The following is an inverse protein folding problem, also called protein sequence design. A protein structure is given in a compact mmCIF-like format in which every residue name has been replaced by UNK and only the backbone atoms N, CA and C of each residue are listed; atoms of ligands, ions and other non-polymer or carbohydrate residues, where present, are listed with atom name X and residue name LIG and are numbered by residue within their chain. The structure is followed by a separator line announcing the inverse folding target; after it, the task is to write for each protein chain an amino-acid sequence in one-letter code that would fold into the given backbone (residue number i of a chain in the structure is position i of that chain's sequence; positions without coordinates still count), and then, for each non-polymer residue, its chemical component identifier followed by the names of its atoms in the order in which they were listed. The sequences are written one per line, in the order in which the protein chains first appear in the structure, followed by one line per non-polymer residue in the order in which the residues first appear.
data_IF_254482054818
#
_entry.id   IF_254482054818
#
_cell.length_a   1.000
_cell.length_b   1.000
_cell.length_c   1.000
_cell.angle_alpha   90.00
_cell.angle_beta   90.00
_cell.angle_gamma   90.00
#
_symmetry.space_group_name_H-M   'P 1'
#
loop_
_entity.id
_entity.type
_entity.pdbx_description
1 polymer ?
#
# COMPACT_ATOMS: atom_id res chain seq x y z
N UNK A 1 3.39 -4.10 -13.23
CA UNK A 1 3.97 -3.95 -12.13
C UNK A 1 3.26 -4.42 -11.11
N UNK A 2 3.50 -5.22 -10.09
CA UNK A 2 3.07 -6.10 -8.92
C UNK A 2 3.57 -5.40 -8.07
N UNK A 3 3.22 -5.40 -6.70
CA UNK A 3 2.90 -5.50 -5.29
C UNK A 3 3.98 -6.59 -4.77
N UNK A 4 5.19 -6.00 -4.21
CA UNK A 4 6.69 -6.83 -3.47
C UNK A 4 6.10 -6.79 -2.07
N UNK A 5 5.98 -8.03 -1.51
CA UNK A 5 5.51 -8.74 0.11
C UNK A 5 6.72 -8.30 0.98
N UNK A 6 6.69 -8.32 2.07
CA UNK A 6 7.71 -8.88 3.13
C UNK A 6 7.53 -10.23 3.36
N UNK A 7 8.67 -10.91 3.23
CA UNK A 7 9.92 -10.49 3.49
C UNK A 7 10.72 -10.14 2.30
N UNK A 8 10.42 -9.56 1.30
CA UNK A 8 11.33 -9.20 -0.09
C UNK A 8 12.13 -8.31 0.55
N UNK A 9 14.00 -8.78 -0.01
CA UNK A 9 14.94 -7.72 0.93
C UNK A 9 15.42 -6.56 0.12
N UNK A 10 14.10 -6.29 -0.88
CA UNK A 10 14.10 -4.75 -1.64
C UNK A 10 13.33 -3.45 -0.62
N UNK A 11 12.33 -3.90 0.26
CA UNK A 11 11.73 -3.86 0.64
C UNK A 11 12.60 -2.81 1.92
N UNK A 12 14.13 -3.71 2.68
CA UNK A 12 15.27 -3.50 3.59
C UNK A 12 16.08 -2.46 3.16
N UNK A 13 16.05 -2.41 1.68
CA UNK A 13 17.28 -1.24 0.83
C UNK A 13 16.99 -0.19 0.83
N UNK A 14 18.05 0.73 1.11
CA UNK A 14 17.97 2.24 0.76
C UNK A 14 17.97 2.42 -0.68
N UNK A 15 16.92 3.16 -1.57
CA UNK A 15 16.78 3.18 -2.87
C UNK A 15 18.22 4.00 -3.15
N UNK A 16 18.25 3.58 -4.30
CA UNK A 16 18.91 4.46 -5.51
C UNK A 16 18.43 6.16 -5.56
N UNK A 17 18.78 7.14 -6.00
CA UNK A 17 18.72 8.97 -6.50
C UNK A 17 17.90 8.38 -7.79
N UNK A 18 16.77 8.88 -8.05
CA UNK A 18 15.86 8.98 -8.98
C UNK A 18 16.22 9.29 -10.20
N UNK A 19 16.96 9.28 -11.39
CA UNK A 19 17.04 9.80 -12.68
C UNK A 19 16.40 9.21 -13.29
N UNK A 20 15.89 10.45 -14.54
CA UNK A 20 14.94 10.53 -15.28
C UNK A 20 15.33 10.23 -16.73
N UNK A 21 17.16 10.13 -16.99
CA UNK A 21 16.80 9.43 -18.11
C UNK A 21 16.78 8.04 -17.72
N UNK A 22 17.87 7.29 -16.26
CA UNK A 22 17.46 5.73 -16.51
C UNK A 22 15.40 5.38 -16.55
N UNK A 23 15.08 6.12 -15.98
CA UNK A 23 13.30 5.80 -16.14
C UNK A 23 12.87 5.43 -17.68
N UNK A 24 13.44 6.26 -18.48
CA UNK A 24 12.69 5.91 -19.86
C UNK A 24 13.04 4.52 -20.68
N UNK A 25 14.03 3.76 -20.08
CA UNK A 25 14.56 2.62 -19.73
C UNK A 25 13.40 1.68 -19.68
N UNK A 26 12.20 2.07 -19.21
CA UNK A 26 11.24 1.09 -18.76
C UNK A 26 9.94 1.54 -18.84
N UNK A 27 9.38 2.91 -18.73
CA UNK A 27 8.43 3.76 -18.62
C UNK A 27 9.07 4.48 -19.77
N UNK A 28 7.84 5.40 -19.93
CA UNK A 28 7.98 6.58 -21.44
C UNK A 28 8.64 7.68 -20.60
N UNK A 29 8.20 7.91 -19.31
CA UNK A 29 8.95 8.90 -18.66
C UNK A 29 8.47 8.98 -17.24
N UNK A 30 8.63 10.12 -16.21
CA UNK A 30 8.15 9.73 -15.04
C UNK A 30 6.98 10.47 -14.70
N UNK A 31 6.31 10.80 -16.08
CA UNK A 31 5.01 10.84 -15.78
C UNK A 31 3.90 9.43 -15.84
N UNK A 32 3.91 8.71 -17.04
CA UNK A 32 3.71 7.42 -16.94
C UNK A 32 4.65 6.23 -16.08
N UNK A 33 5.51 6.41 -15.44
CA UNK A 33 5.86 5.94 -13.59
C UNK A 33 4.41 6.03 -12.80
N UNK A 34 4.02 7.79 -12.45
CA UNK A 34 3.27 8.04 -11.41
C UNK A 34 1.87 7.46 -11.96
N UNK A 35 1.14 7.21 -12.99
CA UNK A 35 0.33 6.81 -13.85
C UNK A 35 0.15 5.16 -13.08
N UNK A 36 1.13 4.47 -14.05
CA UNK A 36 1.33 3.19 -13.18
C UNK A 36 1.38 2.42 -11.59
N UNK A 37 2.05 3.52 -10.29
CA UNK A 37 2.23 3.48 -9.35
C UNK A 37 0.96 3.89 -8.60
N UNK A 38 0.00 5.04 -9.63
CA UNK A 38 -1.15 5.43 -8.63
C UNK A 38 -1.93 3.95 -9.17
N UNK A 39 -2.08 3.69 -9.64
CA UNK A 39 -3.43 2.47 -10.61
C UNK A 39 -3.23 0.85 -9.48
N UNK A 40 -1.82 1.42 -9.24
CA UNK A 40 -1.63 -0.14 -8.12
C UNK A 40 -2.01 0.70 -6.61
N UNK A 41 -1.46 1.58 -6.39
CA UNK A 41 -2.27 2.37 -5.02
C UNK A 41 -3.72 2.13 -4.93
N UNK A 42 -4.43 3.21 -5.53
CA UNK A 42 -6.01 2.83 -5.93
C UNK A 42 -6.39 1.58 -6.04
N UNK A 43 -5.96 0.60 -6.84
CA UNK A 43 -6.55 -0.78 -6.73
C UNK A 43 -6.64 -1.45 -5.74
N UNK A 44 -5.42 -1.24 -4.58
CA UNK A 44 -5.39 -1.81 -3.59
C UNK A 44 -5.54 -0.88 -2.20
N UNK A 45 -6.45 0.50 -2.68
CA UNK A 45 -6.72 1.31 -1.32
C UNK A 45 -6.01 1.56 -0.46
N UNK A 46 -4.86 2.09 -0.93
CA UNK A 46 -3.39 2.37 -0.38
C UNK A 46 -3.63 4.25 -0.25
N UNK A 47 -2.75 4.77 0.24
CA UNK A 47 -2.89 6.66 0.41
C UNK A 47 -1.18 6.60 -0.07
N UNK A 48 -0.36 5.78 -0.11
CA UNK A 48 1.11 6.56 -1.07
C UNK A 48 1.33 4.69 -1.01
N UNK A 49 2.58 5.02 -1.99
CA UNK A 49 3.39 3.83 -2.71
C UNK A 49 4.58 4.17 -3.13
N UNK A 50 5.51 3.36 -2.46
CA UNK A 50 6.83 3.65 -2.93
C UNK A 50 7.91 3.14 -3.72
N UNK A 51 8.51 3.10 -4.81
CA UNK A 51 8.98 2.23 -5.76
C UNK A 51 9.36 1.22 -5.03
N UNK A 52 10.16 1.31 -3.56
CA UNK A 52 10.33 -0.25 -3.83
C UNK A 52 9.54 -1.50 -3.82
N UNK A 53 8.03 -0.92 -3.36
CA UNK A 53 6.92 -2.21 -3.03
C UNK A 53 6.42 -2.27 -4.24
N UNK A 54 7.01 -1.89 -5.40
CA UNK A 54 6.54 -2.34 -7.00
C UNK A 54 8.02 -2.80 -7.56
N UNK A 55 9.34 -3.16 -6.78
CA UNK A 55 10.16 -3.57 -7.06
C UNK A 55 11.24 -2.60 -7.81
N UNK A 56 10.78 -1.26 -7.56
CA UNK A 56 12.24 -0.50 -8.27
C UNK A 56 13.42 0.02 -7.10
N UNK A 57 13.85 -0.09 -8.27
CA UNK A 57 15.03 0.56 -6.92
C UNK A 57 15.57 2.34 -7.37
N UNK A 58 14.42 2.72 -7.19
CA UNK A 58 13.97 4.34 -7.50
C UNK A 58 13.65 5.47 -6.13
N UNK A 59 14.59 6.28 -5.45
CA UNK A 59 14.25 7.13 -5.05
C UNK A 59 12.96 7.91 -5.09
N UNK A 60 11.39 7.48 -4.85
CA UNK A 60 10.54 7.96 -5.63
C UNK A 60 9.32 7.32 -4.57
N UNK A 61 8.14 8.04 -4.33
CA UNK A 61 6.81 7.79 -4.29
C UNK A 61 5.85 8.54 -4.75
N UNK A 62 4.22 7.99 -4.50
CA UNK A 62 2.79 8.62 -4.99
C UNK A 62 2.63 8.97 -3.71
N UNK A 63 1.59 9.79 -2.99
CA UNK A 63 0.70 9.93 -2.27
C UNK A 63 -0.48 10.67 -3.00
N UNK A 64 -1.64 10.33 -1.85
CA UNK A 64 -2.96 11.17 -2.21
C UNK A 64 -3.92 9.77 -2.16
N UNK A 65 -5.01 10.33 -1.94
CA UNK A 65 -6.67 9.76 -1.50
C UNK A 65 -7.16 9.03 -2.61
N UNK A 66 -7.27 10.07 -3.95
CA UNK A 66 -7.71 9.37 -5.25
C UNK A 66 -6.65 9.49 -6.46
N UNK A 67 -6.65 9.22 -7.43
CA UNK A 67 -6.57 9.52 -8.81
C UNK A 67 -6.03 10.79 -8.77
N UNK A 68 -6.89 11.59 -8.63
CA UNK A 68 -6.78 12.93 -9.23
C UNK A 68 -5.86 13.72 -8.35
N UNK A 69 -6.38 13.75 -6.53
CA UNK A 69 -5.01 14.32 -5.87
C UNK A 69 -3.94 13.31 -5.79
N UNK A 70 -3.18 12.57 -6.23
CA UNK A 70 -2.20 11.92 -6.08
C UNK A 70 -1.10 12.91 -7.05
N UNK A 71 0.25 12.62 -5.93
CA UNK A 71 1.39 13.42 -6.54
C UNK A 71 2.06 12.59 -6.56
N UNK A 72 3.36 12.88 -7.32
CA UNK A 72 4.83 12.23 -7.30
C UNK A 72 5.74 12.76 -6.59
N UNK A 73 6.46 12.43 -5.70
CA UNK A 73 7.66 13.27 -4.85
C UNK A 73 9.09 11.84 -5.25
N UNK A 74 9.97 12.94 -5.88
CA UNK A 74 11.22 12.51 -6.51
C UNK A 74 12.27 13.23 -5.07
N UNK A 75 13.10 12.06 -5.03
CA UNK A 75 14.47 12.59 -4.54
C UNK A 75 14.00 13.70 -3.49
N UNK A 76 12.72 13.34 -2.27
CA UNK A 76 12.63 14.05 -1.18
C UNK A 76 14.13 14.45 0.26
N UNK A 77 14.00 15.63 0.12
CA UNK A 77 14.89 16.34 1.50
C UNK A 77 14.07 16.42 2.10
N UNK A 78 14.13 16.08 3.62
CA UNK A 78 13.29 16.66 4.49
C UNK A 78 13.72 17.94 5.15
N UNK A 79 13.27 19.44 5.18
CA UNK A 79 13.60 20.48 5.45
C UNK A 79 13.50 20.68 7.52
N UNK A 80 12.49 20.05 7.55
CA UNK A 80 12.17 20.00 9.47
C UNK A 80 10.72 19.21 9.90
N UNK A 81 10.63 18.96 10.94
CA UNK A 81 9.73 18.34 11.19
C UNK A 81 9.49 18.98 12.70
N UNK A 82 8.23 18.61 13.37
CA UNK A 82 7.45 19.30 14.62
C UNK A 82 8.28 18.06 15.36
N UNK A 83 8.24 19.13 16.68
CA UNK A 83 8.76 18.31 18.02
C UNK A 83 7.79 17.54 18.36
N UNK A 84 6.13 18.26 18.29
CA UNK A 84 5.11 17.39 18.38
C UNK A 84 5.06 16.30 18.00
N UNK A 85 4.81 15.00 18.61
CA UNK A 85 4.32 13.53 17.75
C UNK A 85 2.94 13.49 18.26
N UNK A 86 2.67 11.90 16.84
CA UNK A 86 1.19 12.01 17.34
C UNK A 86 1.43 10.40 17.23
N UNK A 87 0.47 9.44 18.32
CA UNK A 87 0.61 8.16 18.04
C UNK A 87 -1.00 7.49 17.74
N UNK A 88 -0.62 7.15 16.30
CA UNK A 88 -1.45 6.72 15.58
C UNK A 88 -1.59 5.42 14.73
N UNK A 89 -2.36 4.68 13.94
CA UNK A 89 -2.58 3.28 13.46
C UNK A 89 -1.44 3.79 11.86
N UNK A 90 -0.86 2.88 11.67
CA UNK A 90 -0.18 2.98 10.27
C UNK A 90 -0.32 1.55 9.61
N UNK A 91 -0.86 1.29 8.53
CA UNK A 91 -1.07 -0.17 7.62
C UNK A 91 0.29 0.22 6.50
N UNK A 92 0.49 -1.22 5.66
CA UNK A 92 1.55 -0.61 4.55
C UNK A 92 1.00 -1.63 3.73
N UNK A 93 1.21 -1.61 2.67
CA UNK A 93 0.48 -2.42 0.92
C UNK A 93 1.64 -3.55 1.09
N UNK A 94 2.69 -3.30 1.79
CA UNK A 94 3.56 -4.93 1.39
C UNK A 94 3.52 -5.45 2.74
N UNK A 95 2.46 -5.00 3.52
CA UNK A 95 2.29 -6.18 4.96
C UNK A 95 0.98 -6.20 4.97
N UNK A 96 0.14 -6.66 4.20
CA UNK A 96 -1.60 -6.99 4.36
C UNK A 96 -2.13 -7.26 5.37
N UNK A 97 -2.89 -7.01 5.89
CA UNK A 97 -3.86 -7.33 6.94
C UNK A 97 -3.42 -6.79 8.51
N UNK A 98 -1.83 -5.87 8.45
CA UNK A 98 -1.56 -5.28 9.97
C UNK A 98 -1.50 -4.02 9.55
N UNK A 99 -1.87 -3.95 11.07
CA UNK A 99 -1.13 -2.08 11.30
C UNK A 99 -0.98 -2.20 12.73
N UNK A 100 0.13 -1.07 12.92
CA UNK A 100 1.28 -0.95 13.82
C UNK A 100 0.53 0.75 14.82
N UNK A 101 0.30 0.47 15.48
CA UNK A 101 0.32 2.35 15.80
C UNK A 101 1.58 2.76 16.84
N UNK A 102 2.35 3.69 15.32
CA UNK A 102 3.21 4.13 15.52
C UNK A 102 3.51 6.01 15.88
N UNK A 103 4.33 6.08 16.69
CA UNK A 103 4.51 7.60 16.78
C UNK A 103 5.79 9.02 15.54
N UNK A 104 4.90 9.32 15.55
CA UNK A 104 5.07 10.22 14.24
C UNK A 104 5.07 11.83 14.57
N UNK A 105 6.23 12.54 14.09
CA UNK A 105 6.38 14.20 14.17
C UNK A 105 4.44 14.67 13.37
N UNK A 106 4.09 15.44 14.01
CA UNK A 106 2.68 16.03 13.99
C UNK A 106 2.77 16.69 12.22
N UNK A 107 4.19 16.78 12.03
CA UNK A 107 3.93 17.94 10.63
C UNK A 107 5.78 17.85 10.27
N UNK A 108 5.78 17.64 9.18
CA UNK A 108 6.72 17.59 8.11
C UNK A 108 6.85 18.65 7.06
N UNK A 109 8.21 19.91 7.45
CA UNK A 109 8.52 20.29 5.93
C UNK A 109 9.42 19.59 5.37
N UNK A 110 8.78 19.79 3.66
CA UNK A 110 9.90 18.90 2.53
C UNK A 110 10.42 19.67 1.64
N UNK A 111 11.04 19.18 0.87
CA UNK A 111 11.61 20.03 -1.01
C UNK A 111 11.46 18.41 -1.82
N UNK A 112 11.02 18.20 -3.18
CA UNK A 112 11.29 16.99 -3.59
C UNK A 112 11.01 17.72 -5.13
N UNK A 113 11.44 16.80 -6.01
CA UNK A 113 10.52 16.73 -7.51
C UNK A 113 9.97 16.47 -7.86
N UNK A 114 9.09 17.09 -8.75
CA UNK A 114 7.32 16.10 -9.60
C UNK A 114 8.02 15.53 -10.83
N UNK A 115 6.88 14.65 -11.14
CA UNK A 115 7.26 13.99 -12.40
C UNK A 115 7.79 14.84 -13.27
N UNK A 116 7.70 16.50 -13.36
CA UNK A 116 8.29 17.08 -14.12
C UNK A 116 9.67 17.25 -14.45
N UNK A 117 10.09 17.24 -13.06
CA UNK A 117 11.35 17.44 -12.69
C UNK A 117 11.37 18.96 -12.30
N UNK A 118 9.83 19.71 -11.91
CA UNK A 118 10.38 20.68 -11.57
C UNK A 118 10.31 20.45 -9.70
N UNK A 119 10.57 21.73 -9.65
CA UNK A 119 11.25 21.77 -7.36
C UNK A 119 9.75 21.87 -6.95
N UNK A 120 9.61 21.12 -6.31
CA UNK A 120 8.38 21.30 -4.95
C UNK A 120 8.68 21.41 -3.79
N UNK A 121 7.97 22.47 -2.96
CA UNK A 121 7.90 22.42 -1.51
C UNK A 121 6.74 22.64 -0.53
N UNK A 122 6.81 21.80 0.68
CA UNK A 122 5.50 22.64 1.28
C UNK A 122 5.43 21.96 2.80
N UNK A 123 4.95 22.12 3.38
CA UNK A 123 4.76 21.56 4.73
C UNK A 123 3.31 20.86 4.65
N UNK A 124 3.04 19.39 5.48
CA UNK A 124 2.20 18.48 5.50
C UNK A 124 2.10 18.64 7.05
N UNK A 125 0.97 18.35 7.08
CA UNK A 125 0.38 18.15 8.84
C UNK A 125 -0.41 16.84 8.62
N UNK A 126 -1.08 16.22 10.31
CA UNK A 126 -1.94 15.11 10.71
C UNK A 126 -1.60 13.81 9.68
N UNK A 127 -2.45 13.13 8.91
CA UNK A 127 -2.33 12.02 7.96
C UNK A 127 -1.36 12.36 6.75
N UNK A 128 -1.52 13.40 6.28
CA UNK A 128 -0.45 13.80 5.16
C UNK A 128 0.71 13.92 5.85
N UNK A 129 1.23 14.16 6.63
CA UNK A 129 2.26 14.34 7.25
C UNK A 129 3.38 12.63 7.54
N UNK A 130 1.99 11.75 7.82
CA UNK A 130 2.06 10.35 8.80
C UNK A 130 2.45 9.72 6.79
N UNK A 131 1.52 9.67 6.09
CA UNK A 131 1.52 9.36 4.90
C UNK A 131 3.29 9.28 4.15
N UNK A 132 3.50 10.98 4.15
CA UNK A 132 4.72 11.29 3.22
C UNK A 132 5.89 10.28 4.55
N UNK A 133 5.64 10.34 5.65
CA UNK A 133 6.65 9.83 6.15
C UNK A 133 6.98 8.23 6.42
N UNK A 134 5.72 7.54 5.86
CA UNK A 134 5.60 6.64 5.94
C UNK A 134 6.61 5.96 4.34
N UNK A 135 6.02 6.59 3.43
CA UNK A 135 6.83 6.17 2.00
C UNK A 135 8.60 6.88 2.20
N UNK A 136 8.93 7.58 2.74
CA UNK A 136 10.33 8.18 3.28
C UNK A 136 10.98 7.33 3.86
N UNK A 137 10.43 6.67 4.79
CA UNK A 137 10.82 5.26 5.36
C UNK A 137 11.59 4.49 4.41
N UNK A 138 10.45 4.28 3.61
CA UNK A 138 10.74 3.34 2.70
C UNK A 138 11.64 3.24 1.87
N UNK A 139 12.13 4.54 1.45
CA UNK A 139 13.48 5.22 0.29
C UNK A 139 14.74 5.12 1.29
N UNK A 140 14.39 4.94 2.38
CA UNK A 140 15.64 4.80 3.71
C UNK A 140 15.74 3.13 3.86
N UNK A 141 15.17 2.16 3.15
CA UNK A 141 15.38 0.48 3.87
C UNK A 141 14.76 0.80 5.26
N UNK A 142 14.13 1.53 5.76
CA UNK A 142 13.22 0.83 6.92
C UNK A 142 11.44 1.14 6.61
N UNK A 143 11.19 -0.41 7.07
CA UNK A 143 9.88 -0.58 7.64
C UNK A 143 9.34 -0.26 8.58
N UNK A 144 8.02 -0.41 8.84
CA UNK A 144 7.64 0.46 9.47
C UNK A 144 7.28 -0.67 11.12
N UNK A 145 7.67 -2.21 10.66
CA UNK A 145 7.97 -2.89 11.44
C UNK A 145 8.98 -2.63 12.76
N UNK A 146 9.80 -1.93 11.72
CA UNK A 146 11.42 -0.99 12.90
C UNK A 146 11.22 0.17 13.72
N UNK A 147 9.89 0.52 13.51
CA UNK A 147 9.42 1.88 14.64
C UNK A 147 8.72 1.09 15.47
N UNK A 148 8.81 0.01 15.59
CA UNK A 148 7.89 -1.01 17.16
C UNK A 148 8.81 -2.24 17.95
N UNK A 149 8.42 -1.91 18.97
CA UNK A 149 8.94 -2.90 19.38
C UNK A 149 8.78 -4.40 19.37
N UNK A 150 9.72 -5.25 19.29
CA UNK A 150 9.47 -6.68 18.82
C UNK A 150 8.18 -7.30 19.81
N UNK A 151 7.80 -7.48 20.60
CA UNK A 151 6.45 -7.45 21.49
C UNK A 151 5.24 -6.81 20.78
N UNK A 152 5.05 -5.45 20.33
CA UNK A 152 4.14 -4.76 19.93
C UNK A 152 4.05 -5.54 17.91
N UNK A 153 5.15 -6.38 17.81
CA UNK A 153 5.12 -6.56 16.93
C UNK A 153 4.94 -8.21 16.51
N UNK A 154 5.34 -9.07 17.13
CA UNK A 154 4.32 -10.58 17.83
C UNK A 154 3.03 -10.55 17.79
N UNK A 155 2.36 -9.61 18.74
CA UNK A 155 1.04 -9.48 19.02
C UNK A 155 0.36 -9.16 17.91
N UNK A 156 0.59 -8.13 16.50
CA UNK A 156 0.50 -7.84 15.77
C UNK A 156 -0.18 -8.99 14.71
N UNK A 157 1.34 -9.61 14.46
CA UNK A 157 1.60 -11.08 13.73
C UNK A 157 0.29 -11.74 14.13
N UNK A 158 0.34 -12.29 15.69
CA UNK A 158 -0.66 -13.13 16.34
C UNK A 158 -1.90 -12.44 15.32
N UNK A 159 -2.34 -11.25 15.80
CA UNK A 159 -3.59 -11.09 15.47
C UNK A 159 -3.92 -11.12 13.91
N UNK A 160 -3.16 -10.42 12.99
CA UNK A 160 -3.26 -10.88 11.88
C UNK A 160 -3.82 -12.49 11.35
N UNK A 161 -2.45 -13.68 11.76
CA UNK A 161 -2.58 -14.74 11.74
C UNK A 161 -4.07 -15.45 12.16
N UNK A 162 -5.02 -15.04 13.17
CA UNK A 162 -6.18 -15.19 13.98
C UNK A 162 -7.10 -14.61 12.91
N UNK A 163 -7.00 -13.54 12.15
CA UNK A 163 -7.86 -13.22 11.77
C UNK A 163 -7.97 -14.04 10.26
N UNK A 164 -7.21 -13.88 9.76
CA UNK A 164 -6.73 -14.96 8.64
C UNK A 164 -7.23 -15.94 8.29
N UNK A 165 -7.22 -16.69 9.94
CA UNK A 165 -7.41 -18.28 9.56
C UNK A 165 -9.24 -18.02 9.95
N UNK A 166 -9.97 -16.70 10.36
CA UNK A 166 -11.79 -16.47 10.47
C UNK A 166 -12.16 -16.44 9.40
N UNK A 167 -11.30 -15.46 8.78
CA UNK A 167 -11.60 -15.17 6.90
C UNK A 167 -11.72 -16.40 5.96
N UNK A 168 -10.68 -17.25 5.63
CA UNK A 168 -10.39 -18.59 5.46
C UNK A 168 -11.98 -19.38 5.82
N UNK A 169 -11.88 -19.49 7.15
CA UNK A 169 -13.05 -20.53 7.24
C UNK A 169 -15.08 -19.69 6.77
N UNK A 170 -14.49 -18.35 7.30
CA UNK A 170 -16.01 -17.57 6.49
C UNK A 170 -16.05 -18.19 5.02
N UNK A 171 -14.74 -17.79 3.81
CA UNK A 171 -14.69 -17.61 2.89
C UNK A 171 -15.06 -19.46 2.30
N UNK A 172 -15.02 -20.03 2.85
CA UNK A 172 -15.01 -21.58 3.17
C UNK A 172 -16.41 -22.38 3.01
N UNK A 173 -16.98 -21.69 4.48
CA UNK A 173 -18.83 -21.56 4.70
C UNK A 173 -19.66 -20.92 3.49
N UNK A 174 -19.00 -20.00 2.83
CA UNK A 174 -20.13 -19.15 2.39
C UNK A 174 -19.78 -20.31 0.77
N UNK A 175 -18.64 -20.58 0.20
CA UNK A 175 -18.70 -21.40 -0.59
C UNK A 175 -19.33 -22.93 -0.60
N UNK A 176 -19.76 -23.46 0.56
CA UNK A 176 -20.32 -24.31 0.74
C UNK A 176 -22.03 -24.30 0.78
N UNK A 177 -22.43 -22.82 1.33
CA UNK A 177 -23.94 -22.46 1.10
C UNK A 177 -24.36 -22.07 0.02
N UNK A 178 -23.28 -21.16 -1.02
CA UNK A 178 -23.63 -21.29 -2.80
C UNK A 178 -23.71 -22.47 -3.40
N UNK A 179 -22.76 -23.73 -3.08
CA UNK A 179 -23.28 -25.00 -3.66
C UNK A 179 -24.36 -25.52 -3.66
N UNK A 180 -24.44 -25.36 -2.40
CA UNK A 180 -26.12 -25.70 -1.92
C UNK A 180 -26.81 -25.36 -2.64
N UNK A 181 -27.03 -24.02 -2.56
CA UNK A 181 -28.03 -22.97 -3.18
C UNK A 181 -28.27 -23.81 -4.63
N UNK A 182 -27.03 -24.18 -5.63
CA UNK A 182 -27.47 -23.90 -7.12
C UNK A 182 -27.27 -25.48 -6.37
N UNK A 183 -27.10 -26.32 -6.02
CA UNK A 183 -27.93 -27.73 -6.30
C UNK A 183 -29.49 -27.66 -6.26
N UNK A 184 -30.00 -27.09 -4.93
CA UNK A 184 -31.10 -26.71 -4.85
C UNK A 184 -32.03 -26.04 -6.00
N UNK A 185 -31.36 -25.33 -6.83
CA UNK A 185 -32.05 -24.36 -7.71
C UNK A 185 -31.78 -25.71 -8.92
N UNK A 186 -30.80 -26.22 -9.02
CA UNK A 186 -31.24 -27.10 -10.30
C UNK A 186 -31.93 -28.46 -10.18
N UNK A 187 -31.54 -28.52 -8.90
CA UNK A 187 -32.86 -30.01 -8.90
C UNK A 187 -34.26 -28.94 -8.97
N UNK A 188 -35.02 -28.25 -8.53
CA UNK A 188 -36.06 -27.27 -8.54
C UNK A 188 -36.50 -27.03 -10.46
N UNK A 189 -35.28 -26.98 -11.01
CA UNK A 189 -35.30 -26.60 -12.69
C UNK A 189 -35.81 -28.16 -13.36
N UNK A 190 -34.94 -29.37 -12.96
CA UNK A 190 -34.85 -30.38 -13.18
C UNK A 190 -36.67 -31.21 -13.39
N UNK A 191 -36.99 -31.11 -11.98
CA UNK A 191 -38.74 -30.76 -11.43
C UNK A 191 -39.70 -30.64 -12.11
N UNK A 192 -39.80 -28.79 -12.51
CA UNK A 192 -40.55 -28.55 -13.62
C UNK A 192 -40.26 -28.78 -14.71
N UNK A 193 -39.30 -29.29 -15.63
CA UNK A 193 -39.26 -30.08 -16.81
C UNK A 193 -40.04 -31.32 -17.08
N UNK A 194 -40.05 -31.97 -15.95
CA UNK A 194 -40.40 -33.44 -15.62
C UNK A 194 -42.35 -33.13 -15.59
N UNK A 195 -42.58 -32.00 -15.18
CA UNK A 195 -44.18 -31.80 -15.36
C UNK A 195 -44.91 -31.46 -16.37
N UNK A 196 -44.06 -30.75 -17.58
CA UNK A 196 -44.37 -30.04 -18.67
C UNK A 196 -44.56 -31.15 -19.72
N UNK A 197 -44.72 -32.26 -19.37
CA UNK A 197 -44.35 -33.58 -20.74
C UNK A 197 -45.95 -34.10 -20.90
N UNK A 198 -46.98 -33.44 -20.64
CA UNK A 198 -48.08 -34.17 -21.07
C UNK A 198 -48.59 -33.73 -22.10
#
# INVERSE_FOLDING_TARGET
MKLVYYPDPILGKGMEDFDFEKVKEIFADAADLKEHMVDIMVKHKGIGLSACQVGLNMRCFVIGETRESAIMVINPAILEFSEETELAPEGCLSFPDMFLNIARPKTVSAEWLDEHGEKQSGTLDGYGARCFLHEFDHLNGVVFKEKVSRLKWDRAAAKKTKIQKQRKKMQEAMAHLNALAQKEKAQAESSLDLNTGD
#
